data_IF_895190619714
#
_entry.id   IF_895190619714
#
_cell.length_a   1.000
_cell.length_b   1.000
_cell.length_c   1.000
_cell.angle_alpha   90.00
_cell.angle_beta   90.00
_cell.angle_gamma   90.00
#
_symmetry.space_group_name_H-M   'P 1'
#
loop_
_entity.id
_entity.type
_entity.pdbx_description
1 polymer ?
#
# COMPACT_ATOMS: atom_id res chain seq x y z
N UNK A 1 2.01 -18.16 3.09
CA UNK A 1 3.40 -16.93 2.79
C UNK A 1 2.58 -16.70 1.17
N UNK A 2 2.46 -15.68 0.65
CA UNK A 2 1.78 -15.23 -0.57
C UNK A 2 3.31 -15.34 -1.63
N UNK A 3 4.55 -15.92 -1.32
CA UNK A 3 5.45 -15.50 -1.79
C UNK A 3 6.33 -16.63 -1.95
N UNK A 4 6.62 -17.33 -3.25
CA UNK A 4 7.45 -18.63 -3.57
C UNK A 4 8.98 -18.46 -3.03
N UNK A 5 9.62 -19.02 -2.59
CA UNK A 5 10.89 -18.52 -2.64
C UNK A 5 11.76 -18.47 -3.49
N UNK A 6 11.32 -18.98 -4.71
CA UNK A 6 12.57 -19.36 -6.00
C UNK A 6 11.65 -18.27 -7.31
N UNK A 7 10.76 -17.71 -6.94
CA UNK A 7 9.95 -16.84 -7.98
C UNK A 7 9.74 -16.02 -8.09
N UNK A 8 9.96 -15.69 -9.52
CA UNK A 8 10.60 -14.41 -9.80
C UNK A 8 9.15 -13.48 -10.04
N UNK A 9 7.94 -13.92 -10.03
CA UNK A 9 6.23 -13.60 -10.05
C UNK A 9 5.81 -13.59 -9.06
N UNK A 10 5.29 -12.58 -8.56
CA UNK A 10 4.67 -12.06 -7.53
C UNK A 10 3.45 -11.41 -7.61
N UNK A 11 2.58 -11.84 -6.91
CA UNK A 11 0.80 -12.09 -7.12
C UNK A 11 0.38 -10.86 -5.90
N UNK A 12 0.39 -10.06 -6.06
CA UNK A 12 0.54 -8.76 -4.88
C UNK A 12 -1.29 -7.48 -5.59
N UNK A 13 -1.83 -7.02 -4.38
CA UNK A 13 -2.94 -6.49 -4.86
C UNK A 13 -2.34 -5.15 -5.25
N UNK A 14 -2.82 -4.17 -5.93
CA UNK A 14 -2.69 -2.70 -6.32
C UNK A 14 -3.24 -2.38 -5.08
N UNK A 15 -3.03 -1.35 -4.50
CA UNK A 15 -3.56 -0.27 -3.19
C UNK A 15 -4.76 0.34 -3.95
N UNK A 16 -5.93 -0.39 -3.53
CA UNK A 16 -7.31 0.59 -4.02
C UNK A 16 -7.73 1.05 -2.82
N UNK A 17 -8.95 1.98 -3.19
CA UNK A 17 -9.37 3.09 -2.28
C UNK A 17 -9.95 2.55 -1.18
N UNK A 18 -10.23 1.25 -0.63
CA UNK A 18 -10.83 0.62 0.51
C UNK A 18 -9.86 0.36 1.57
N UNK A 19 -8.86 0.18 1.20
CA UNK A 19 -7.50 -0.39 1.60
C UNK A 19 -6.82 0.93 3.21
N UNK A 20 -6.82 0.23 4.27
CA UNK A 20 -6.88 1.15 5.25
C UNK A 20 -5.57 1.75 5.24
N UNK A 21 -4.33 1.09 4.56
CA UNK A 21 -2.97 1.66 4.20
C UNK A 21 -3.18 2.64 3.06
N UNK A 22 -4.29 2.70 2.25
CA UNK A 22 -4.47 4.09 1.10
C UNK A 22 -4.50 5.33 1.54
N UNK A 23 -3.65 6.52 1.25
CA UNK A 23 -3.62 7.80 1.70
C UNK A 23 -4.55 8.57 1.09
N UNK A 24 -5.61 8.21 0.05
CA UNK A 24 -5.77 9.27 -0.82
C UNK A 24 -5.57 10.30 -1.53
N UNK A 25 -4.17 10.76 -0.99
CA UNK A 25 -3.68 12.35 -1.80
C UNK A 25 -2.80 11.76 -2.68
N UNK A 26 -2.09 10.85 -2.61
CA UNK A 26 -1.40 10.35 -3.83
C UNK A 26 -1.53 9.45 -5.03
N UNK A 27 -1.50 9.47 -6.04
CA UNK A 27 -2.35 8.59 -6.92
C UNK A 27 -1.66 7.22 -7.71
N UNK A 28 0.10 7.49 -7.04
CA UNK A 28 0.33 6.75 -7.43
C UNK A 28 1.24 5.70 -6.11
N UNK A 29 0.38 5.36 -4.84
CA UNK A 29 0.91 4.77 -4.01
C UNK A 29 1.49 3.21 -4.13
N UNK A 30 2.36 2.91 -3.52
CA UNK A 30 2.73 1.56 -3.68
C UNK A 30 2.44 0.47 -2.29
N UNK A 31 2.02 -0.45 -2.29
CA UNK A 31 1.56 -1.15 -1.83
C UNK A 31 2.99 -1.48 -0.51
N UNK A 32 2.88 -1.34 0.81
CA UNK A 32 4.02 -1.35 2.00
C UNK A 32 4.45 -2.79 1.90
N UNK A 33 3.64 -3.94 1.64
CA UNK A 33 4.17 -5.38 1.99
C UNK A 33 5.29 -5.92 -0.03
N UNK A 34 5.15 -4.82 -0.79
CA UNK A 34 5.89 -5.19 -1.85
C UNK A 34 7.24 -4.05 -1.35
N UNK A 35 7.29 -3.57 -0.48
CA UNK A 35 8.72 -2.46 -0.54
C UNK A 35 9.32 -3.53 0.79
N UNK A 36 8.52 -3.72 1.56
CA UNK A 36 9.33 -4.57 2.93
C UNK A 36 9.85 -5.42 2.60
N UNK A 37 9.45 -6.62 1.09
CA UNK A 37 10.17 -7.90 0.75
C UNK A 37 11.53 -7.19 -0.27
N UNK A 38 11.19 -5.91 -0.69
CA UNK A 38 12.39 -5.46 -1.61
C UNK A 38 13.63 -5.09 -0.48
N UNK A 39 13.25 -4.34 0.79
CA UNK A 39 14.28 -3.85 1.30
C UNK A 39 14.92 -5.02 2.43
N UNK A 40 13.86 -5.62 2.77
CA UNK A 40 14.76 -7.04 3.22
C UNK A 40 14.97 -7.86 2.93
N UNK A 41 15.36 -7.83 1.33
CA UNK A 41 16.21 -8.93 0.32
C UNK A 41 17.41 -8.07 -0.08
N UNK A 42 17.23 -6.46 -0.04
CA UNK A 42 18.43 -6.09 -0.85
C UNK A 42 19.03 -5.06 0.36
N UNK A 43 18.74 -4.98 1.89
CA UNK A 43 19.37 -4.55 2.61
C UNK A 43 19.43 -5.08 4.07
N UNK A 44 20.29 -4.80 5.06
CA UNK A 44 20.53 -5.16 7.03
C UNK A 44 20.17 -3.54 7.44
N UNK A 45 19.64 -4.05 8.25
CA UNK A 45 19.58 -2.96 9.77
C UNK A 45 20.76 -2.00 9.36
N UNK A 46 20.39 -0.93 9.73
CA UNK A 46 21.58 0.12 9.77
C UNK A 46 21.84 0.18 7.93
N UNK A 47 21.80 -0.17 7.10
CA UNK A 47 21.77 0.49 6.12
C UNK A 47 20.82 1.63 5.52
N UNK A 48 21.46 2.11 4.17
CA UNK A 48 20.99 3.18 3.76
C UNK A 48 20.09 2.65 2.64
N UNK A 49 18.69 3.31 2.72
CA UNK A 49 17.54 3.23 1.52
C UNK A 49 17.99 4.36 1.01
N UNK A 50 17.87 4.36 -0.71
CA UNK A 50 17.86 5.88 -1.03
C UNK A 50 16.44 5.47 -2.40
N UNK A 51 15.75 6.40 -2.27
CA UNK A 51 14.48 6.83 -2.90
C UNK A 51 14.53 8.25 -3.88
N UNK A 52 15.16 8.35 -5.25
CA UNK A 52 15.20 9.24 -5.70
C UNK A 52 13.80 9.88 -6.33
N UNK A 53 12.81 9.26 -6.16
CA UNK A 53 11.65 9.86 -6.59
C UNK A 53 10.35 8.79 -5.15
N UNK A 54 10.49 10.00 -4.23
CA UNK A 54 9.77 9.33 -3.33
C UNK A 54 8.23 9.55 -3.20
N UNK A 55 7.55 10.06 -3.88
CA UNK A 55 6.08 10.17 -4.48
C UNK A 55 5.08 9.94 -2.95
N UNK A 56 4.84 9.29 -2.52
CA UNK A 56 4.09 8.94 -1.52
C UNK A 56 5.09 8.51 -0.01
N UNK A 57 5.97 8.71 0.07
CA UNK A 57 6.76 8.25 1.18
C UNK A 57 6.77 6.48 1.42
N UNK A 58 6.43 5.68 0.72
CA UNK A 58 6.07 4.73 0.80
C UNK A 58 7.53 4.19 1.49
N UNK A 59 8.61 4.18 0.20
CA UNK A 59 9.78 3.63 0.06
C UNK A 59 10.34 3.91 1.94
N UNK A 60 10.50 5.11 2.33
CA UNK A 60 11.45 5.33 3.11
C UNK A 60 10.74 4.86 5.03
N UNK A 61 9.01 5.17 4.60
CA UNK A 61 8.38 4.94 5.98
C UNK A 61 8.80 3.45 5.75
N UNK A 62 8.65 2.63 5.19
CA UNK A 62 9.39 1.11 5.42
C UNK A 62 10.54 1.33 5.71
N UNK A 63 11.52 1.85 5.37
CA UNK A 63 12.94 1.75 5.40
C UNK A 63 12.76 2.22 6.65
N UNK A 64 12.63 3.31 7.21
CA UNK A 64 12.58 3.96 8.68
C UNK A 64 11.41 2.56 9.64
N UNK A 65 10.78 2.29 9.53
CA UNK A 65 10.22 0.91 10.31
C UNK A 65 10.98 -0.56 10.50
N UNK A 66 11.77 -0.50 9.24
CA UNK A 66 12.90 -1.91 9.30
C UNK A 66 14.20 -1.12 9.66
N UNK A 67 14.08 -0.04 10.71
CA UNK A 67 15.85 0.55 11.39
C UNK A 67 16.29 0.26 9.98
N UNK A 68 16.05 0.67 9.16
CA UNK A 68 17.50 1.23 7.59
C UNK A 68 17.63 2.74 8.25
N UNK A 69 18.43 3.40 7.89
CA UNK A 69 18.79 5.04 7.38
C UNK A 69 17.89 4.96 6.18
N UNK A 70 17.79 6.40 5.51
CA UNK A 70 16.73 6.45 4.41
C UNK A 70 17.35 7.86 3.82
N UNK A 71 17.50 8.18 3.02
CA UNK A 71 17.56 9.14 1.96
C UNK A 71 16.25 9.56 0.97
N UNK A 72 15.98 10.44 0.63
CA UNK A 72 15.17 10.50 -0.67
C UNK A 72 15.01 12.08 -1.13
N UNK A 73 14.64 12.01 -2.56
CA UNK A 73 14.37 13.28 -3.47
C UNK A 73 13.02 13.30 -3.75
N UNK A 74 11.53 14.32 -3.93
CA UNK A 74 10.88 14.74 -3.97
C UNK A 74 10.69 15.93 -5.09
N UNK A 75 10.52 15.94 -6.28
CA UNK A 75 10.63 17.67 -6.95
C UNK A 75 9.13 18.37 -6.32
N UNK A 76 7.87 17.62 -6.03
CA UNK A 76 7.34 18.27 -5.40
C UNK A 76 7.59 18.49 -3.83
N UNK A 77 7.13 20.28 -3.74
CA UNK A 77 7.29 20.30 -2.25
C UNK A 77 5.92 19.52 -1.39
N UNK A 78 5.04 19.97 -1.94
CA UNK A 78 3.59 19.47 -1.48
C UNK A 78 3.62 17.95 -0.71
N UNK A 79 4.54 17.20 -1.83
CA UNK A 79 4.46 15.93 -1.91
C UNK A 79 5.68 15.64 -0.97
N UNK A 80 7.22 16.17 -0.81
CA UNK A 80 7.78 16.08 0.15
C UNK A 80 7.21 16.58 1.86
N UNK A 81 6.18 17.26 1.63
CA UNK A 81 5.57 17.79 3.11
C UNK A 81 4.96 16.73 3.74
N UNK A 82 3.79 15.86 2.88
CA UNK A 82 3.26 14.88 3.27
C UNK A 82 4.10 13.30 3.34
N UNK A 83 4.89 13.35 2.84
CA UNK A 83 5.50 12.19 2.96
C UNK A 83 6.42 11.85 4.19
N UNK A 84 7.30 13.28 4.29
CA UNK A 84 7.68 13.22 5.52
C UNK A 84 7.17 13.46 6.45
N UNK A 85 6.09 13.64 6.54
CA UNK A 85 4.88 13.67 8.14
C UNK A 85 4.74 11.89 7.96
N UNK A 86 4.44 11.15 7.13
CA UNK A 86 4.43 10.03 7.00
C UNK A 86 5.19 8.68 7.46
N UNK A 87 6.65 9.48 7.02
CA UNK A 87 8.15 8.78 7.49
C UNK A 87 8.49 9.15 8.76
N UNK A 88 8.26 10.24 9.30
CA UNK A 88 8.13 10.23 10.92
C UNK A 88 7.44 9.91 11.70
N UNK A 89 6.10 9.63 11.15
CA UNK A 89 5.10 8.83 11.93
C UNK A 89 5.81 6.98 11.79
N UNK A 90 5.76 6.78 10.71
CA UNK A 90 6.55 5.66 10.74
C UNK A 90 7.42 5.17 11.83
N UNK A 91 8.35 6.15 11.67
CA UNK A 91 9.81 6.16 12.50
C UNK A 91 9.64 6.00 14.08
N UNK A 92 8.53 6.50 14.59
CA UNK A 92 7.97 6.95 15.95
C UNK A 92 7.18 5.43 16.15
N UNK A 93 6.19 5.30 15.20
CA UNK A 93 5.25 3.72 15.74
C UNK A 93 5.91 2.23 14.73
N UNK A 94 6.90 2.55 15.01
CA UNK A 94 7.67 1.21 14.37
C UNK A 94 8.02 -0.30 14.90
N UNK A 95 7.51 -1.24 15.06
CA UNK A 95 8.30 -2.35 14.71
C UNK A 95 7.28 -3.47 14.16
N UNK A 96 7.36 -4.29 13.20
CA UNK A 96 6.76 -5.63 12.57
C UNK A 96 5.43 -5.11 11.55
N UNK A 97 5.24 -4.99 10.85
CA UNK A 97 4.31 -5.51 10.45
C UNK A 97 4.20 -6.37 9.92
N UNK A 98 3.64 -7.69 11.29
CA UNK A 98 3.70 -9.16 11.24
C UNK A 98 2.65 -9.37 10.27
N UNK A 99 2.56 -9.37 8.84
CA UNK A 99 1.26 -10.26 7.97
C UNK A 99 1.04 -11.45 8.20
N UNK A 100 0.14 -11.53 9.79
CA UNK A 100 -0.84 -12.25 9.94
C UNK A 100 -1.61 -12.11 9.01
N UNK A 101 -2.03 -11.43 7.87
CA UNK A 101 -3.40 -12.11 7.02
C UNK A 101 -3.26 -13.08 6.32
N UNK A 102 -3.25 -14.72 6.83
CA UNK A 102 -3.64 -15.97 6.85
C UNK A 102 -5.40 -15.51 8.10
N UNK A 103 -6.11 -14.86 7.79
CA UNK A 103 -7.12 -15.16 8.22
C UNK A 103 -8.12 -13.98 8.08
N UNK A 104 -8.52 -14.08 6.51
CA UNK A 104 -9.93 -13.43 6.03
C UNK A 104 -10.02 -13.62 4.60
N UNK A 105 -10.22 -15.15 4.04
CA UNK A 105 -10.38 -15.13 2.80
C UNK A 105 -11.75 -14.39 2.17
N UNK A 106 -11.28 -14.05 1.35
CA UNK A 106 -12.74 -13.42 0.35
C UNK A 106 -14.22 -13.77 1.22
N UNK A 107 -14.60 -13.14 2.30
CA UNK A 107 -16.21 -13.43 2.33
C UNK A 107 -16.71 -13.37 1.59
N UNK A 108 -17.36 -14.35 1.02
CA UNK A 108 -17.99 -14.47 -0.48
C UNK A 108 -19.28 -12.84 -0.26
N UNK A 109 -19.36 -12.56 -1.77
CA UNK A 109 -19.95 -11.00 -2.21
C UNK A 109 -21.40 -11.29 -1.22
N UNK A 110 -21.65 -10.38 -0.31
CA UNK A 110 -23.24 -10.54 0.10
C UNK A 110 -24.18 -10.10 -1.23
N UNK A 111 -25.38 -10.88 -1.28
CA UNK A 111 -26.32 -10.59 -2.85
C UNK A 111 -26.51 -9.35 -2.94
N UNK A 112 -26.32 -9.04 -4.00
CA UNK A 112 -26.28 -8.08 -4.88
C UNK A 112 -28.23 -7.74 -4.54
N UNK A 113 -28.58 -6.63 -4.08
CA UNK A 113 -29.87 -6.24 -4.00
C UNK A 113 -30.28 -6.37 -5.36
N UNK A 114 -30.86 -6.38 -6.00
CA UNK A 114 -31.95 -6.75 -7.73
C UNK A 114 -32.26 -5.33 -7.89
N UNK A 115 -31.92 -4.79 -8.50
CA UNK A 115 -32.02 -3.23 -9.38
C UNK A 115 -33.84 -3.35 -9.57
N UNK A 116 -34.71 -2.77 -8.90
CA UNK A 116 -36.26 -3.15 -9.29
C UNK A 116 -36.51 -2.41 -11.42
N UNK A 117 -37.06 -3.46 -11.20
CA UNK A 117 -37.38 -3.68 -12.94
C UNK A 117 -37.94 -2.25 -13.40
N UNK A 118 -37.78 -1.65 -14.78
CA UNK A 118 -38.58 -0.40 -14.89
C UNK A 118 -39.80 -0.47 -15.28
N UNK A 119 -40.46 0.29 -14.46
CA UNK A 119 -41.70 0.07 -14.91
C UNK A 119 -42.17 -0.05 -16.33
N UNK A 120 -42.73 -1.14 -17.11
CA UNK A 120 -43.11 -0.93 -18.10
C UNK A 120 -44.39 0.37 -18.28
N UNK A 121 -44.47 1.10 -18.96
CA UNK A 121 -45.59 1.78 -19.53
C UNK A 121 -46.83 1.41 -20.39
N UNK A 122 -48.00 0.85 -18.95
CA UNK A 122 -48.83 0.15 -20.37
C UNK A 122 -49.46 1.17 -21.26
N UNK A 123 -49.93 1.15 -22.67
CA UNK A 123 -50.17 1.39 -23.70
C UNK A 123 -51.14 2.81 -23.24
N UNK A 124 -50.70 3.40 -23.83
CA UNK A 124 -52.32 4.49 -24.31
C UNK A 124 -52.82 3.80 -24.95
N UNK A 125 -54.36 3.94 -24.35
CA UNK A 125 -55.34 4.46 -24.64
C UNK A 125 -55.94 5.68 -24.31
#
# INVERSE_FOLDING_TARGET
MYFEPDGDVWYLSRLCGTFKERLGWHPCQLPESLLERIIRVSSNQGDVVFDPFVGSGTTLAVAARLNRHWLGCELSSEYANKATERINYAKKHGSAVLTNQAAKGITKGGPRKKKPEPLRSAGLF
#
